data_IF_721459705538
#
_entry.id   IF_721459705538
#
_cell.length_a   1.000
_cell.length_b   1.000
_cell.length_c   1.000
_cell.angle_alpha   90.00
_cell.angle_beta   90.00
_cell.angle_gamma   90.00
#
_symmetry.space_group_name_H-M   'P 1'
#
loop_
_entity.id
_entity.type
_entity.pdbx_description
1 polymer ?
#
# COMPACT_ATOMS: atom_id res chain seq x y z
N UNK A 1 -13.22 40.91 -39.42
CA UNK A 1 -12.81 40.18 -39.76
C UNK A 1 -13.34 38.85 -39.50
N UNK A 2 -14.68 38.72 -39.78
CA UNK A 2 -15.55 38.00 -40.72
C UNK A 2 -15.27 36.22 -40.77
N UNK A 3 -16.10 35.61 -41.11
CA UNK A 3 -17.68 35.13 -40.47
C UNK A 3 -17.37 33.50 -39.90
N UNK A 4 -18.83 33.51 -39.01
CA UNK A 4 -20.02 32.93 -38.88
C UNK A 4 -19.74 32.07 -40.23
N UNK A 5 -21.00 31.28 -40.09
CA UNK A 5 -21.33 29.91 -41.10
C UNK A 5 -21.12 28.41 -40.89
N UNK A 6 -22.06 27.79 -40.92
CA UNK A 6 -23.59 27.51 -41.15
C UNK A 6 -24.02 25.95 -40.47
N UNK A 7 -25.07 25.46 -39.88
CA UNK A 7 -26.16 24.47 -40.10
C UNK A 7 -26.63 23.95 -40.79
N UNK A 8 -26.82 22.66 -41.17
CA UNK A 8 -27.71 22.34 -41.90
C UNK A 8 -27.87 20.62 -41.57
N UNK A 9 -28.99 20.85 -40.92
CA UNK A 9 -29.96 19.65 -40.64
C UNK A 9 -30.98 19.10 -42.47
N UNK A 10 -31.07 18.10 -42.30
CA UNK A 10 -32.33 17.54 -43.34
C UNK A 10 -32.65 16.43 -43.45
N UNK A 11 -33.41 16.18 -43.09
CA UNK A 11 -34.77 15.10 -43.02
C UNK A 11 -35.43 14.68 -44.25
N UNK A 12 -35.55 13.24 -44.42
CA UNK A 12 -35.95 12.05 -45.81
C UNK A 12 -36.70 10.81 -44.83
N UNK A 13 -37.86 10.59 -45.00
CA UNK A 13 -38.18 9.63 -44.92
C UNK A 13 -38.75 8.98 -45.83
N UNK A 14 -38.94 7.64 -46.03
CA UNK A 14 -39.63 6.66 -46.69
C UNK A 14 -40.04 5.38 -46.40
N UNK A 15 -41.23 4.95 -46.47
CA UNK A 15 -41.82 3.49 -46.02
C UNK A 15 -42.31 3.18 -47.39
N UNK A 16 -41.88 1.99 -47.91
CA UNK A 16 -42.82 1.11 -48.70
C UNK A 16 -42.60 -0.42 -48.52
N UNK A 17 -42.85 -1.02 -47.68
CA UNK A 17 -44.39 -1.98 -47.58
C UNK A 17 -44.41 -3.29 -48.89
N UNK A 18 -44.42 -4.29 -48.35
CA UNK A 18 -45.28 -5.40 -48.90
C UNK A 18 -44.25 -6.30 -49.62
N UNK A 19 -43.98 -7.79 -49.84
CA UNK A 19 -45.27 -8.69 -49.21
C UNK A 19 -44.65 -10.15 -49.15
N UNK A 20 -45.13 -11.24 -48.52
CA UNK A 20 -45.27 -12.74 -48.83
C UNK A 20 -44.15 -13.82 -49.13
N UNK A 21 -43.78 -14.38 -48.63
CA UNK A 21 -44.04 -15.97 -48.23
C UNK A 21 -43.84 -17.03 -49.79
N UNK A 22 -42.90 -18.10 -49.22
CA UNK A 22 -42.67 -19.51 -49.44
C UNK A 22 -41.25 -19.36 -50.25
N UNK A 23 -40.58 -20.82 -49.49
CA UNK A 23 -39.29 -21.33 -50.55
C UNK A 23 -38.70 -22.12 -49.14
N UNK A 24 -38.95 -23.35 -48.67
CA UNK A 24 -37.56 -24.03 -48.40
C UNK A 24 -37.59 -24.81 -49.71
N UNK A 25 -35.43 -25.23 -49.80
CA UNK A 25 -35.03 -26.58 -49.51
C UNK A 25 -34.19 -26.66 -48.17
N UNK A 26 -34.22 -28.00 -47.32
CA UNK A 26 -34.04 -29.35 -47.94
C UNK A 26 -32.58 -29.86 -47.93
N UNK A 27 -31.43 -29.90 -46.65
CA UNK A 27 -30.73 -30.95 -46.80
C UNK A 27 -29.53 -30.11 -46.80
N UNK A 28 -28.30 -30.30 -45.98
CA UNK A 28 -27.44 -31.12 -45.61
C UNK A 28 -26.89 -30.39 -43.88
N UNK A 29 -27.03 -31.71 -43.16
CA UNK A 29 -26.63 -31.62 -41.78
C UNK A 29 -25.65 -32.44 -41.75
N UNK A 30 -24.09 -31.91 -42.02
CA UNK A 30 -23.02 -32.53 -41.88
C UNK A 30 -22.70 -31.93 -40.64
N UNK A 31 -23.15 -33.22 -39.31
CA UNK A 31 -22.14 -32.85 -37.79
C UNK A 31 -20.88 -32.44 -37.83
N UNK A 32 -20.77 -31.60 -36.90
CA UNK A 32 -19.55 -31.62 -36.21
C UNK A 32 -20.12 -32.21 -35.01
N UNK A 33 -19.74 -32.90 -34.56
CA UNK A 33 -19.77 -33.75 -33.10
C UNK A 33 -18.70 -33.24 -31.97
N UNK A 34 -19.10 -32.32 -31.34
CA UNK A 34 -18.26 -31.78 -30.45
C UNK A 34 -17.71 -30.98 -29.23
N UNK A 35 -19.24 -30.07 -29.60
CA UNK A 35 -19.38 -28.93 -27.98
C UNK A 35 -20.35 -28.98 -27.83
N UNK A 36 -19.94 -30.18 -26.36
CA UNK A 36 -21.00 -30.06 -24.89
C UNK A 36 -20.93 -29.01 -24.20
N UNK A 37 -21.45 -27.85 -24.84
CA UNK A 37 -22.05 -26.80 -24.07
C UNK A 37 -22.16 -27.42 -22.72
N UNK A 38 -20.89 -27.66 -21.52
CA UNK A 38 -21.42 -27.95 -20.18
C UNK A 38 -22.68 -26.60 -19.29
N UNK A 39 -23.46 -26.45 -19.42
CA UNK A 39 -23.85 -25.82 -18.65
C UNK A 39 -23.46 -25.19 -17.48
N UNK A 40 -23.33 -26.17 -16.87
CA UNK A 40 -23.16 -26.55 -15.26
C UNK A 40 -21.61 -25.54 -15.44
N UNK A 41 -20.37 -26.20 -16.56
CA UNK A 41 -19.43 -25.62 -16.18
C UNK A 41 -19.39 -23.93 -16.28
N UNK A 42 -19.73 -23.58 -17.44
CA UNK A 42 -19.90 -22.10 -17.78
C UNK A 42 -20.68 -21.37 -16.72
N UNK A 43 -21.98 -21.54 -15.78
CA UNK A 43 -22.55 -21.19 -14.45
C UNK A 43 -21.44 -21.42 -13.21
N UNK A 44 -20.50 -22.25 -12.72
CA UNK A 44 -19.66 -22.11 -11.68
C UNK A 44 -18.62 -21.22 -12.67
N UNK A 45 -17.79 -21.25 -13.84
CA UNK A 45 -17.15 -20.19 -13.84
C UNK A 45 -17.60 -18.37 -13.85
N UNK A 46 -18.80 -18.63 -14.39
CA UNK A 46 -19.29 -17.01 -13.75
C UNK A 46 -20.01 -16.67 -12.24
N UNK A 47 -20.37 -18.01 -11.83
CA UNK A 47 -20.23 -18.05 -10.30
C UNK A 47 -18.85 -17.52 -9.37
N UNK A 48 -17.87 -18.12 -10.08
CA UNK A 48 -16.45 -17.82 -9.73
C UNK A 48 -15.93 -16.90 -9.96
N UNK A 49 -16.35 -15.91 -10.99
CA UNK A 49 -16.37 -14.57 -11.71
C UNK A 49 -17.29 -13.29 -10.99
N UNK A 50 -18.08 -13.88 -10.21
CA UNK A 50 -19.23 -13.14 -9.10
C UNK A 50 -18.27 -13.37 -7.92
N UNK A 51 -17.63 -14.34 -7.45
CA UNK A 51 -16.19 -14.71 -6.39
C UNK A 51 -15.30 -14.16 -6.55
N UNK A 52 -14.94 -13.30 -7.21
CA UNK A 52 -13.65 -12.81 -7.47
C UNK A 52 -13.67 -11.47 -6.59
N UNK A 53 -12.54 -11.26 -5.57
CA UNK A 53 -12.80 -10.40 -4.87
C UNK A 53 -12.22 -9.27 -5.82
N UNK A 54 -13.56 -8.40 -5.66
CA UNK A 54 -13.46 -6.76 -6.25
C UNK A 54 -12.41 -6.20 -5.54
N UNK A 55 -11.58 -5.54 -6.24
CA UNK A 55 -10.14 -4.53 -5.79
C UNK A 55 -10.92 -3.29 -5.42
N UNK A 56 -10.57 -3.27 -4.58
CA UNK A 56 -11.41 -1.63 -3.88
C UNK A 56 -11.46 -0.13 -4.62
N UNK A 57 -11.78 0.29 -4.84
CA UNK A 57 -12.05 1.94 -5.54
C UNK A 57 -10.82 2.58 -5.09
N UNK A 58 -10.62 2.78 -4.13
CA UNK A 58 -9.58 3.84 -2.77
C UNK A 58 -8.42 2.72 -2.70
N UNK A 59 -8.18 1.93 -3.03
CA UNK A 59 -6.94 0.97 -3.02
C UNK A 59 -5.10 1.81 -3.98
N UNK A 60 -4.70 1.86 -3.15
CA UNK A 60 -3.50 2.77 -3.28
C UNK A 60 -3.58 4.29 -2.67
N UNK A 61 -4.61 4.73 -2.99
CA UNK A 61 -4.88 6.29 -2.84
C UNK A 61 -4.51 6.98 -1.67
N UNK A 62 -4.45 6.34 -0.28
CA UNK A 62 -4.28 6.72 0.82
C UNK A 62 -2.55 7.29 0.54
N UNK A 63 -1.76 5.78 -0.04
CA UNK A 63 -0.35 5.88 -0.03
C UNK A 63 0.14 7.06 -1.46
N UNK A 64 -0.71 7.22 -1.88
CA UNK A 64 -0.48 8.00 -3.15
C UNK A 64 -0.38 9.46 -3.17
N UNK A 65 -1.78 9.94 -1.66
CA UNK A 65 -1.44 11.02 -1.05
C UNK A 65 -0.54 11.59 -0.11
N UNK A 66 0.61 10.33 0.42
CA UNK A 66 1.37 10.58 1.29
C UNK A 66 2.40 10.55 0.92
N UNK A 67 2.83 10.99 -0.17
CA UNK A 67 4.26 10.53 -1.54
C UNK A 67 4.38 12.17 -1.69
N UNK A 68 3.51 13.05 -1.82
CA UNK A 68 3.71 14.54 -1.47
C UNK A 68 4.33 14.91 -0.55
N UNK A 69 3.36 14.43 0.62
CA UNK A 69 3.48 14.83 1.99
C UNK A 69 4.45 14.20 2.69
N UNK A 70 4.99 13.13 2.34
CA UNK A 70 6.58 12.45 2.83
C UNK A 70 6.90 13.01 2.69
N UNK A 71 7.21 13.75 0.94
CA UNK A 71 8.89 14.53 0.73
C UNK A 71 8.55 15.68 1.20
N UNK A 72 7.51 16.69 1.61
CA UNK A 72 7.45 18.06 2.07
C UNK A 72 7.90 17.82 4.04
N UNK A 73 7.10 16.87 4.32
CA UNK A 73 7.62 16.77 5.57
C UNK A 73 9.34 16.01 6.17
N UNK A 74 9.64 15.53 5.16
CA UNK A 74 10.66 15.00 5.11
C UNK A 74 11.94 15.96 4.75
N UNK A 75 11.40 17.15 3.60
CA UNK A 75 12.27 18.14 3.69
C UNK A 75 12.30 19.11 4.96
N UNK A 76 11.18 19.56 5.43
CA UNK A 76 11.03 19.87 6.80
C UNK A 76 11.88 19.63 8.31
N UNK A 77 11.84 18.32 8.16
CA UNK A 77 12.67 17.95 9.06
C UNK A 77 14.24 17.62 8.89
N UNK A 78 14.84 17.36 7.56
CA UNK A 78 16.35 17.52 7.14
C UNK A 78 16.48 19.20 7.14
N UNK A 79 15.90 20.31 7.08
CA UNK A 79 16.36 21.56 6.80
C UNK A 79 16.15 22.11 8.31
N UNK A 80 15.36 21.82 8.74
CA UNK A 80 15.00 22.34 11.05
C UNK A 80 16.36 21.67 11.46
N UNK A 81 16.60 20.60 11.00
CA UNK A 81 17.75 19.83 11.90
C UNK A 81 18.74 20.62 12.56
N UNK A 82 18.74 21.08 13.64
CA UNK A 82 20.21 21.50 14.10
C UNK A 82 21.41 21.10 13.87
N UNK A 83 21.57 19.78 14.02
CA UNK A 83 22.99 19.09 13.78
C UNK A 83 23.24 18.02 12.53
N UNK A 84 24.02 18.07 11.85
CA UNK A 84 24.65 17.23 10.83
C UNK A 84 24.15 15.92 11.49
N UNK A 85 24.06 14.94 12.76
CA UNK A 85 23.61 13.98 13.04
C UNK A 85 22.30 14.09 12.52
N UNK A 86 22.11 14.65 13.44
CA UNK A 86 20.07 14.76 13.25
C UNK A 86 19.72 14.50 11.72
N UNK A 87 20.33 15.61 10.68
CA UNK A 87 19.78 15.99 9.85
C UNK A 87 20.03 14.54 8.83
N UNK A 88 21.11 13.87 8.93
CA UNK A 88 21.33 12.93 8.61
C UNK A 88 20.14 11.58 8.84
N UNK A 89 19.89 11.33 10.04
CA UNK A 89 18.78 10.48 10.94
C UNK A 89 17.84 10.85 10.50
N UNK A 90 17.29 11.97 9.80
CA UNK A 90 15.93 12.51 9.64
C UNK A 90 15.84 11.90 7.91
N UNK A 91 17.04 12.39 7.02
CA UNK A 91 17.39 12.20 6.14
C UNK A 91 16.86 10.21 5.55
N UNK A 92 17.29 9.84 6.06
CA UNK A 92 17.23 8.28 6.62
C UNK A 92 15.84 7.96 6.78
N UNK A 93 15.19 8.40 7.94
CA UNK A 93 13.55 8.55 7.73
C UNK A 93 12.88 8.94 6.74
N UNK A 94 13.04 9.81 6.20
CA UNK A 94 12.10 10.72 5.22
C UNK A 94 12.47 9.87 4.01
N UNK A 95 13.84 9.59 3.22
CA UNK A 95 13.42 8.25 2.09
C UNK A 95 13.29 7.03 2.56
N UNK A 96 13.45 6.60 3.53
CA UNK A 96 12.22 5.18 3.74
C UNK A 96 11.11 5.07 3.66
N UNK A 97 10.13 6.65 4.24
CA UNK A 97 8.65 7.07 4.12
C UNK A 97 8.70 7.28 2.46
N UNK A 98 9.47 8.20 1.91
CA UNK A 98 9.10 7.73 0.20
C UNK A 98 8.85 6.63 -0.65
N UNK A 99 10.14 5.52 -0.15
CA UNK A 99 10.27 4.24 -0.55
C UNK A 99 8.75 3.64 -0.75
N UNK A 100 8.55 3.28 0.80
CA UNK A 100 7.43 2.90 1.50
C UNK A 100 5.61 3.56 0.76
N UNK A 101 5.98 4.63 0.86
CA UNK A 101 4.38 5.21 0.64
C UNK A 101 4.22 5.55 -1.17
N UNK A 102 6.05 5.89 -1.77
CA UNK A 102 5.97 5.67 -3.29
C UNK A 102 5.55 4.30 -3.87
N UNK A 103 6.65 3.34 -3.48
CA UNK A 103 6.44 2.01 -3.84
C UNK A 103 5.23 1.58 -4.05
N UNK A 104 4.44 1.52 -2.79
CA UNK A 104 3.01 1.23 -2.62
C UNK A 104 1.69 1.68 -3.11
N UNK A 105 1.79 2.87 -3.39
CA UNK A 105 1.12 4.10 -4.83
C UNK A 105 1.67 2.77 -5.81
N UNK A 106 2.51 3.22 -6.59
CA UNK A 106 2.60 2.72 -7.59
C UNK A 106 2.17 1.02 -7.95
N UNK A 107 2.61 -0.09 -6.88
CA UNK A 107 2.33 -1.20 -6.71
C UNK A 107 -0.15 -1.23 -6.70
N UNK A 108 -0.28 0.04 -6.08
CA UNK A 108 -1.70 -0.47 -5.72
C UNK A 108 -2.44 0.61 -6.76
N UNK A 109 -2.10 1.26 -7.58
CA UNK A 109 -2.83 2.74 -8.19
C UNK A 109 -3.02 1.40 -9.43
N UNK A 110 -1.57 0.83 -10.17
CA UNK A 110 -1.30 0.59 -11.62
C UNK A 110 -2.00 -0.84 -11.86
N UNK A 111 -2.21 -1.37 -13.19
CA UNK A 111 -2.43 -2.66 -13.54
C UNK A 111 -1.14 -3.11 -13.90
N UNK A 112 -0.48 -4.22 -13.81
CA UNK A 112 1.26 -4.61 -13.86
C UNK A 112 0.82 -6.05 -14.61
N UNK A 113 1.36 -6.37 -15.73
CA UNK A 113 1.36 -7.87 -16.26
C UNK A 113 1.99 -8.99 -14.69
N UNK A 114 2.32 -10.01 -14.67
CA UNK A 114 2.30 -11.09 -13.51
C UNK A 114 3.77 -10.65 -12.94
N UNK A 115 4.72 -10.57 -13.48
CA UNK A 115 5.95 -10.31 -13.33
C UNK A 115 6.19 -9.06 -12.59
N UNK A 116 5.46 -8.02 -12.86
CA UNK A 116 5.46 -6.38 -12.52
C UNK A 116 4.75 -6.70 -11.26
N UNK A 117 3.78 -7.01 -11.16
CA UNK A 117 2.53 -7.32 -9.87
C UNK A 117 3.61 -8.21 -8.97
N UNK A 118 4.48 -9.06 -9.39
CA UNK A 118 5.46 -9.68 -8.25
C UNK A 118 6.39 -9.05 -7.74
N UNK A 119 6.94 -8.25 -8.51
CA UNK A 119 7.96 -7.78 -7.81
C UNK A 119 7.54 -6.47 -6.97
N UNK A 120 6.52 -5.42 -7.59
CA UNK A 120 6.17 -4.38 -6.92
C UNK A 120 5.65 -4.88 -5.76
N UNK A 121 4.93 -5.73 -5.33
CA UNK A 121 4.52 -6.84 -3.93
C UNK A 121 5.63 -7.21 -3.23
N UNK A 122 6.87 -7.77 -3.82
CA UNK A 122 7.76 -7.68 -2.79
C UNK A 122 8.64 -6.60 -2.68
N UNK A 123 8.78 -5.56 -3.52
CA UNK A 123 9.33 -4.09 -2.98
C UNK A 123 8.40 -3.42 -1.52
N UNK A 124 6.68 -3.07 -2.21
CA UNK A 124 6.52 -3.00 -1.23
C UNK A 124 5.81 -3.43 0.38
N UNK A 125 6.02 -4.89 -0.05
CA UNK A 125 6.36 -5.80 1.71
C UNK A 125 7.31 -5.50 1.96
N UNK A 126 8.56 -5.48 1.54
CA UNK A 126 10.34 -5.25 2.18
C UNK A 126 10.55 -3.89 2.82
N UNK A 127 10.08 -2.63 2.06
CA UNK A 127 9.91 -1.57 2.58
C UNK A 127 9.27 -1.61 4.06
N UNK A 128 8.11 -2.72 4.38
CA UNK A 128 7.54 -2.29 5.89
C UNK A 128 9.18 -2.48 7.23
N UNK A 129 9.92 -3.35 5.97
CA UNK A 129 10.69 -3.17 7.51
C UNK A 129 11.81 -2.19 7.42
N UNK A 130 11.84 -2.07 6.25
CA UNK A 130 13.13 -0.65 5.98
C UNK A 130 12.06 0.65 6.56
N UNK A 131 11.10 0.85 6.22
CA UNK A 131 10.62 2.26 7.20
C UNK A 131 10.31 1.84 8.61
N UNK A 132 10.34 0.69 9.06
CA UNK A 132 10.49 0.75 10.65
C UNK A 132 11.41 0.53 10.92
N UNK A 133 13.17 0.32 10.28
CA UNK A 133 14.64 0.94 10.98
C UNK A 133 14.44 2.71 10.58
N UNK A 134 14.27 3.07 9.68
CA UNK A 134 14.58 4.39 9.59
C UNK A 134 13.49 5.02 10.43
N UNK A 135 11.97 4.66 11.25
CA UNK A 135 11.67 5.15 12.03
C UNK A 135 12.49 5.35 13.37
N UNK A 136 12.90 4.35 13.67
CA UNK A 136 13.96 3.98 15.00
C UNK A 136 15.26 5.09 14.98
N UNK A 137 15.52 5.31 13.43
CA UNK A 137 16.79 5.80 13.13
C UNK A 137 17.11 7.18 13.95
N UNK A 138 16.06 8.60 13.68
CA UNK A 138 16.63 9.64 14.49
C UNK A 138 15.74 9.54 15.94
N UNK A 139 14.81 8.48 16.55
CA UNK A 139 14.76 8.52 17.68
C UNK A 139 16.02 7.73 18.63
N UNK A 140 16.13 7.14 17.90
CA UNK A 140 18.07 6.13 18.40
C UNK A 140 18.63 7.55 18.45
N UNK A 141 19.07 8.66 17.28
CA UNK A 141 20.18 8.95 17.36
C UNK A 141 19.60 10.59 18.49
N UNK A 142 18.51 10.92 18.27
CA UNK A 142 18.55 12.09 19.17
C UNK A 142 18.06 12.08 20.85
N UNK A 143 17.51 10.74 21.21
CA UNK A 143 17.33 10.49 22.15
C UNK A 143 18.39 9.43 23.39
N UNK A 144 18.89 8.81 22.50
CA UNK A 144 19.26 8.06 23.27
C UNK A 144 21.25 7.91 23.44
N UNK A 145 21.70 7.61 24.78
CA UNK A 145 23.19 7.99 24.50
C UNK A 145 24.00 6.82 23.58
N UNK A 146 25.28 7.03 22.97
CA UNK A 146 25.96 6.57 22.17
C UNK A 146 26.00 4.83 21.87
N UNK A 147 25.95 4.36 23.14
CA UNK A 147 26.24 3.12 23.60
C UNK A 147 25.04 2.46 23.09
N UNK A 148 23.67 2.75 23.70
CA UNK A 148 22.16 2.19 23.47
C UNK A 148 21.72 2.54 22.20
N UNK A 149 22.03 4.06 21.16
CA UNK A 149 21.86 4.05 20.24
C UNK A 149 22.22 3.31 19.20
N UNK A 150 23.80 2.66 19.47
CA UNK A 150 24.27 1.87 18.46
C UNK A 150 23.92 0.14 18.58
N UNK A 151 23.69 0.04 19.60
CA UNK A 151 23.33 -1.26 19.93
C UNK A 151 21.66 -1.23 19.47
N UNK A 152 20.66 -0.85 19.71
CA UNK A 152 19.34 -0.22 18.71
C UNK A 152 19.31 -0.17 17.26
N UNK A 153 20.46 0.53 17.04
CA UNK A 153 20.55 1.20 15.41
C UNK A 153 20.80 -0.54 14.74
N UNK A 154 21.99 -1.11 15.60
CA UNK A 154 22.50 -2.38 14.70
C UNK A 154 21.19 -3.69 14.87
N UNK A 155 20.37 -3.52 16.01
CA UNK A 155 19.10 -4.37 16.40
C UNK A 155 18.17 -4.01 14.68
N UNK A 156 18.28 -2.70 14.71
CA UNK A 156 17.17 -2.74 14.03
C UNK A 156 17.21 -2.83 11.96
N UNK A 157 18.89 -2.28 11.94
CA UNK A 157 19.06 -2.58 10.51
C UNK A 157 19.17 -3.87 10.12
N UNK A 158 20.01 -4.98 11.02
CA UNK A 158 20.54 -5.87 10.70
C UNK A 158 18.96 -6.44 10.52
N UNK A 159 17.72 -6.77 11.33
CA UNK A 159 16.59 -7.09 11.19
C UNK A 159 16.09 -7.02 10.23
N UNK A 160 16.01 -5.57 9.69
CA UNK A 160 15.49 -4.93 8.67
C UNK A 160 15.77 -5.61 7.32
N UNK A 161 17.64 -5.83 6.99
CA UNK A 161 17.85 -6.28 6.24
C UNK A 161 18.10 -7.70 5.76
N UNK A 162 17.75 -8.57 6.95
CA UNK A 162 17.57 -9.91 7.30
C UNK A 162 15.67 -10.31 6.60
N UNK A 163 15.12 -9.36 7.22
CA UNK A 163 13.75 -8.91 6.93
C UNK A 163 13.27 -9.24 5.38
N UNK A 164 14.17 -8.27 4.86
CA UNK A 164 13.84 -7.83 3.15
C UNK A 164 14.46 -9.06 2.54
N UNK A 165 15.99 -9.56 2.74
CA UNK A 165 16.36 -10.78 2.34
C UNK A 165 15.48 -11.80 2.53
N UNK A 166 14.84 -12.35 3.27
CA UNK A 166 13.89 -13.17 3.65
C UNK A 166 12.74 -13.06 2.69
N UNK A 167 12.27 -11.78 2.44
CA UNK A 167 10.80 -11.49 1.62
C UNK A 167 11.18 -11.68 0.27
N UNK A 168 12.45 -11.46 -0.28
CA UNK A 168 13.19 -11.33 -1.79
C UNK A 168 13.67 -12.65 -1.94
N UNK A 169 14.36 -13.68 -1.27
CA UNK A 169 14.63 -14.84 -1.50
C UNK A 169 13.49 -15.77 -1.08
N UNK A 170 12.60 -15.61 -0.45
CA UNK A 170 11.69 -16.51 -0.23
C UNK A 170 9.99 -16.29 -0.66
N UNK A 171 9.93 -16.40 -2.06
CA UNK A 171 8.68 -16.52 -3.14
C UNK A 171 7.27 -17.08 -2.45
N UNK A 172 7.19 -17.73 -1.92
CA UNK A 172 6.18 -18.55 -1.48
C UNK A 172 5.96 -18.28 -0.08
N UNK A 173 6.44 -17.38 1.02
CA UNK A 173 6.33 -17.18 2.43
C UNK A 173 5.31 -16.56 2.76
N UNK A 174 4.20 -17.34 3.37
CA UNK A 174 3.08 -17.17 4.25
C UNK A 174 3.10 -15.81 4.47
N UNK A 175 1.80 -14.81 4.70
CA UNK A 175 1.64 -13.52 5.27
C UNK A 175 2.13 -13.92 6.98
N UNK A 176 1.44 -14.73 7.15
CA UNK A 176 1.59 -15.60 8.61
C UNK A 176 3.08 -15.58 9.10
N UNK A 177 3.80 -15.30 8.29
CA UNK A 177 5.51 -15.88 8.59
C UNK A 177 6.24 -14.70 8.97
N UNK A 178 6.08 -13.22 7.66
CA UNK A 178 6.92 -12.30 8.03
C UNK A 178 5.89 -10.96 8.65
N UNK A 179 4.75 -11.12 8.84
CA UNK A 179 4.13 -9.95 9.52
C UNK A 179 4.63 -10.38 11.03
N UNK A 180 4.66 -11.00 11.90
CA UNK A 180 4.77 -11.11 12.94
C UNK A 180 6.41 -10.73 12.73
N UNK A 181 7.50 -11.42 12.11
CA UNK A 181 8.74 -10.76 11.79
C UNK A 181 8.80 -9.11 12.15
N UNK A 182 8.37 -8.39 11.32
CA UNK A 182 8.59 -7.06 11.28
C UNK A 182 7.50 -6.34 12.12
N UNK A 183 6.79 -6.69 13.01
CA UNK A 183 6.17 -6.77 14.59
C UNK A 183 7.28 -6.70 15.65
N UNK A 184 7.65 -7.88 15.70
CA UNK A 184 9.08 -8.26 16.82
C UNK A 184 10.34 -6.76 16.46
N UNK A 185 10.60 -6.92 15.51
CA UNK A 185 11.23 -5.85 14.63
C UNK A 185 10.59 -4.14 15.35
N UNK A 186 9.60 -3.85 14.76
CA UNK A 186 9.34 -2.71 15.49
C UNK A 186 8.96 -2.58 16.76
N UNK A 187 8.76 -3.70 17.70
CA UNK A 187 8.65 -3.67 18.86
C UNK A 187 9.98 -3.23 19.96
N UNK A 188 11.20 -3.84 19.14
CA UNK A 188 12.46 -3.62 19.49
C UNK A 188 12.73 -1.81 20.23
N UNK A 189 12.61 -0.98 19.98
CA UNK A 189 12.93 0.19 20.88
C UNK A 189 11.98 0.44 21.82
N UNK A 190 10.90 -0.15 22.55
CA UNK A 190 10.03 -0.27 23.45
C UNK A 190 10.80 -0.37 24.99
N UNK A 191 12.22 -1.27 24.91
CA UNK A 191 13.19 -1.25 25.67
C UNK A 191 13.69 -0.11 26.20
N UNK A 192 13.75 0.90 24.79
CA UNK A 192 14.51 2.01 25.74
C UNK A 192 13.25 3.08 25.94
N UNK A 193 12.09 3.44 25.82
CA UNK A 193 11.43 3.97 26.37
C UNK A 193 11.49 4.77 27.43
N UNK A 194 12.24 5.06 28.41
CA UNK A 194 12.38 5.65 29.79
C UNK A 194 13.16 6.31 29.36
N UNK A 195 14.85 6.05 28.40
CA UNK A 195 15.61 7.10 27.70
C UNK A 195 15.02 8.07 26.87
N UNK A 196 13.69 7.65 26.34
CA UNK A 196 12.39 8.51 25.11
C UNK A 196 11.89 9.52 26.28
N UNK A 197 11.96 8.86 27.08
CA UNK A 197 10.91 10.09 28.35
C UNK A 197 11.88 10.48 28.83
N UNK A 198 12.94 10.33 29.15
CA UNK A 198 13.71 11.07 29.43
C UNK A 198 14.85 12.31 28.69
N UNK A 199 14.93 12.44 27.71
CA UNK A 199 15.44 12.99 27.14
C UNK A 199 14.31 13.93 26.05
N UNK A 200 13.49 12.90 25.28
CA UNK A 200 12.36 13.85 24.45
C UNK A 200 10.82 13.99 25.19
N UNK A 201 10.88 13.35 26.38
CA UNK A 201 9.42 13.90 27.87
C UNK A 201 8.55 13.36 27.24
N UNK A 202 7.47 12.98 27.69
CA UNK A 202 5.98 12.36 27.49
C UNK A 202 5.32 12.31 26.39
N UNK A 203 5.24 13.46 25.79
CA UNK A 203 4.86 13.52 24.56
C UNK A 203 5.32 12.97 23.30
N UNK A 204 6.59 12.78 22.87
CA UNK A 204 7.62 12.08 22.32
C UNK A 204 7.19 10.22 22.58
N UNK A 205 7.10 9.73 23.90
CA UNK A 205 6.38 8.76 23.84
C UNK A 205 5.49 8.35 23.79
N UNK A 206 4.42 9.13 23.94
CA UNK A 206 3.02 8.97 23.89
C UNK A 206 2.77 8.71 22.51
N UNK A 207 3.42 9.76 21.71
CA UNK A 207 3.49 9.38 20.24
C UNK A 207 3.95 8.50 19.73
N UNK A 208 5.38 7.82 19.74
CA UNK A 208 6.06 6.76 19.80
C UNK A 208 5.05 5.43 20.23
N UNK A 209 4.45 5.41 21.08
CA UNK A 209 3.92 4.20 21.80
C UNK A 209 2.34 3.97 20.73
N UNK A 210 1.81 5.37 20.28
CA UNK A 210 0.28 5.61 20.14
C UNK A 210 0.81 4.79 18.29
N UNK A 211 2.20 5.58 18.00
CA UNK A 211 1.97 4.74 16.57
C UNK A 211 2.49 3.25 16.48
N UNK A 212 3.28 3.06 17.34
CA UNK A 212 3.28 1.60 17.31
C UNK A 212 1.98 0.50 17.75
N UNK A 213 1.53 1.09 18.56
CA UNK A 213 -0.06 0.49 18.77
C UNK A 213 -0.97 0.47 17.50
N UNK A 214 -1.12 1.71 16.84
CA UNK A 214 -1.62 2.00 15.48
C UNK A 214 -1.50 0.70 14.35
N UNK A 215 0.11 0.70 14.71
CA UNK A 215 0.80 -0.08 13.30
C UNK A 215 0.44 -1.43 13.75
N UNK A 216 0.65 -1.74 15.32
CA UNK A 216 0.36 -3.52 15.40
C UNK A 216 -1.78 -3.49 15.24
N UNK A 217 -1.94 -2.60 15.31
CA UNK A 217 -3.20 -2.79 15.23
C UNK A 217 -3.79 -2.81 13.34
N UNK A 218 -3.25 -2.24 12.67
CA UNK A 218 -2.99 -2.78 11.03
C UNK A 218 -2.60 -3.90 10.71
N UNK A 219 -1.53 -4.10 11.40
CA UNK A 219 -1.14 -5.69 10.91
C UNK A 219 -2.06 -6.72 11.44
N UNK A 220 -2.68 -6.57 12.31
CA UNK A 220 -3.80 -7.68 12.96
C UNK A 220 -5.57 -7.16 12.12
N UNK A 221 -5.21 -6.61 11.14
CA UNK A 221 -6.51 -6.00 10.56
C UNK A 221 -5.72 -6.70 9.36
N UNK A 222 -4.85 -6.87 9.08
CA UNK A 222 -4.23 -7.46 7.68
C UNK A 222 -4.50 -8.52 7.32
N UNK A 223 -3.60 -9.16 9.01
CA UNK A 223 -3.64 -10.69 9.47
C UNK A 223 -4.87 -11.73 8.86
N UNK A 224 -6.05 -10.70 9.69
CA UNK A 224 -7.60 -11.00 9.93
C UNK A 224 -8.60 -10.99 8.81
N UNK A 225 -7.96 -9.71 8.09
CA UNK A 225 -8.86 -9.37 7.05
C UNK A 225 -10.17 -8.94 7.32
N UNK A 226 -9.71 -8.37 8.47
CA UNK A 226 -11.70 -7.80 9.12
C UNK A 226 -10.95 -6.17 9.55
N UNK A 227 -12.13 -5.41 10.36
CA UNK A 227 -13.00 -5.56 9.38
C UNK A 227 -12.67 -5.18 7.92
N UNK A 228 -13.87 -5.42 7.58
CA UNK A 228 -14.47 -4.56 5.68
C UNK A 228 -15.18 -3.65 5.52
N UNK A 229 -15.09 -2.61 5.96
CA UNK A 229 -16.27 -1.82 5.83
C UNK A 229 -16.91 -1.98 4.95
N UNK A 230 -16.43 -1.53 3.60
CA UNK A 230 -17.13 -1.76 2.30
C UNK A 230 -15.97 -2.16 1.43
N UNK A 231 -16.50 -3.54 0.88
CA UNK A 231 -15.47 -4.65 0.03
C UNK A 231 -15.67 -3.55 -1.11
N UNK A 232 -16.19 -2.97 -1.99
CA UNK A 232 -16.15 -2.19 -2.78
C UNK A 232 -15.10 -0.65 -3.13
N UNK A 233 -15.61 -0.28 -2.03
CA UNK A 233 -14.68 1.50 -1.73
C UNK A 233 -13.59 0.92 -0.55
N UNK A 234 -13.54 0.74 0.32
CA UNK A 234 -12.42 0.80 1.67
C UNK A 234 -12.75 -0.32 2.22
N UNK A 235 -12.33 -1.44 1.83
CA UNK A 235 -12.12 -2.53 2.67
C UNK A 235 -10.86 -2.88 3.71
N UNK A 236 -10.39 -3.81 4.22
CA UNK A 236 -9.49 -4.08 5.53
C UNK A 236 -8.20 -3.71 4.57
N UNK A 237 -7.75 -3.85 3.52
CA UNK A 237 -6.29 -3.39 3.11
C UNK A 237 -6.49 -1.71 3.21
N UNK A 238 -7.42 -0.99 2.85
CA UNK A 238 -7.88 0.79 3.37
C UNK A 238 -7.60 0.86 4.61
N UNK A 239 -8.16 0.02 5.31
CA UNK A 239 -8.23 -0.06 7.08
C UNK A 239 -6.88 -0.18 7.34
N UNK A 240 -6.04 -0.74 7.04
CA UNK A 240 -4.45 -1.34 7.20
C UNK A 240 -3.86 -0.30 6.71
N UNK A 241 -3.93 0.71 5.68
CA UNK A 241 -3.44 1.79 4.96
C UNK A 241 -3.39 2.98 5.80
N UNK A 242 -4.85 3.05 6.26
CA UNK A 242 -5.06 4.58 7.21
C UNK A 242 -4.63 4.48 8.99
N UNK A 243 -4.47 2.62 9.03
CA UNK A 243 -3.40 2.64 10.52
C UNK A 243 -1.74 2.99 10.26
N UNK A 244 -1.50 2.40 8.86
CA UNK A 244 -0.17 2.91 9.08
C UNK A 244 -0.22 4.03 8.17
N UNK A 245 -0.77 4.94 7.84
CA UNK A 245 -0.53 6.27 7.71
C UNK A 245 -0.54 7.33 9.01
N UNK A 246 -1.63 7.21 9.74
CA UNK A 246 -2.14 7.24 11.04
C UNK A 246 -0.51 7.20 12.10
N UNK A 247 0.02 5.59 12.05
CA UNK A 247 0.51 5.76 12.66
C UNK A 247 1.92 6.10 12.31
N UNK A 248 2.19 6.34 10.72
CA UNK A 248 3.61 7.56 10.61
C UNK A 248 3.26 8.79 10.87
N UNK A 249 2.39 8.91 10.72
CA UNK A 249 2.29 10.80 11.39
C UNK A 249 1.98 10.95 12.53
N UNK A 250 1.93 9.90 13.68
CA UNK A 250 2.37 10.39 14.87
C UNK A 250 3.61 9.76 14.97
N UNK A 251 4.59 8.86 14.55
CA UNK A 251 6.10 9.14 14.43
C UNK A 251 6.36 9.92 14.04
N UNK A 252 6.15 10.47 12.59
CA UNK A 252 6.57 12.00 12.49
C UNK A 252 6.62 13.19 13.47
N UNK A 253 5.91 13.05 13.89
CA UNK A 253 5.16 14.56 14.81
C UNK A 253 6.37 14.05 16.22
N UNK A 254 6.45 12.62 16.68
CA UNK A 254 7.42 12.40 17.72
C UNK A 254 8.94 12.69 17.14
N UNK A 255 9.12 12.70 16.24
CA UNK A 255 10.67 13.05 15.57
C UNK A 255 10.59 14.42 15.12
N UNK A 256 9.84 15.22 15.07
CA UNK A 256 9.79 16.51 14.89
C UNK A 256 9.85 16.86 16.08
N UNK A 257 9.16 16.73 17.54
CA UNK A 257 9.62 17.11 18.80
C UNK A 257 11.08 16.94 18.90
N UNK A 258 11.39 15.64 18.53
CA UNK A 258 13.06 15.52 19.37
C UNK A 258 13.62 16.43 18.66
N UNK A 259 13.75 16.96 17.17
CA UNK A 259 14.56 17.65 16.18
C UNK A 259 14.79 19.40 16.55
N UNK A 260 13.53 19.80 17.07
CA UNK A 260 13.50 21.07 16.88
C UNK A 260 12.43 21.50 17.55
#
# INVERSE_FOLDING_TARGET
MVADDAQKNGAGREVVSGDAVAGLPGGSHHGNAGEEVHPVADLVEWAADLLEPVKPKLRGWLHAAMVPASVSAGIVLVCLARTQQAALACTVYSVTACLLFGTSAVYHLGTWGPLGEAVLRRLDHANIFLITAGTCTPLAVLLLPPDRRNLLLWIVWTGALTGIAFRVLWVNASRWLYTPCYLALGWAPVRYLPDFLHTGGAAVVTLTVTGGLLYSAGAVVYAVQRPDPSPRWFGFHEVFHALTVAAFTAHYIAVSLAVY
#
